data_IF_286148766394
#
_entry.id   IF_286148766394
#
_cell.length_a   1.000
_cell.length_b   1.000
_cell.length_c   1.000
_cell.angle_alpha   90.00
_cell.angle_beta   90.00
_cell.angle_gamma   90.00
#
_symmetry.space_group_name_H-M   'P 1'
#
loop_
_entity.id
_entity.type
_entity.pdbx_description
1 polymer ?
#
# COMPACT_ATOMS: atom_id res chain seq x y z
N UNK A 1 2.22 10.22 -16.09
CA UNK A 1 2.50 11.03 -14.58
C UNK A 1 2.54 10.36 -13.70
N UNK A 2 4.08 9.81 -13.10
CA UNK A 2 4.31 9.01 -11.81
C UNK A 2 3.61 9.56 -10.82
N UNK A 3 3.15 9.13 -10.02
CA UNK A 3 2.38 9.45 -8.58
C UNK A 3 2.75 9.02 -7.37
N UNK A 4 4.12 10.34 -7.41
CA UNK A 4 5.21 9.51 -6.11
C UNK A 4 4.44 9.75 -4.53
N UNK A 5 3.45 10.20 -4.35
CA UNK A 5 2.56 10.78 -3.95
C UNK A 5 1.96 9.07 -2.96
N UNK A 6 1.77 8.08 -4.04
CA UNK A 6 0.83 7.04 -3.99
C UNK A 6 2.32 6.04 -3.97
N UNK A 7 3.72 5.94 -3.72
CA UNK A 7 4.77 5.08 -3.10
C UNK A 7 4.75 3.65 -4.46
N UNK A 8 4.86 2.95 -3.43
CA UNK A 8 4.75 1.56 -4.08
C UNK A 8 3.50 0.68 -3.92
N UNK A 9 3.41 -0.48 -5.46
CA UNK A 9 2.09 -1.28 -4.78
C UNK A 9 1.89 -2.52 -4.71
N UNK A 10 1.62 -2.64 -3.35
CA UNK A 10 1.90 -3.78 -2.61
C UNK A 10 0.74 -5.03 -2.52
N UNK A 11 0.85 -5.85 -2.11
CA UNK A 11 -0.40 -7.16 -2.24
C UNK A 11 -0.30 -7.24 -0.22
N UNK A 12 -1.80 -7.24 0.05
CA UNK A 12 -2.22 -7.52 1.36
C UNK A 12 -1.99 -8.75 1.74
N UNK A 13 -1.35 -9.34 2.37
CA UNK A 13 -0.87 -10.86 2.67
C UNK A 13 -2.46 -11.74 3.42
N UNK A 14 -3.07 -10.67 3.95
CA UNK A 14 -4.19 -11.60 4.33
C UNK A 14 -5.36 -11.74 3.66
N UNK A 15 -5.89 -10.60 2.68
CA UNK A 15 -6.74 -10.54 1.52
C UNK A 15 -6.10 -10.60 0.12
N UNK A 16 -5.05 -10.40 -0.27
CA UNK A 16 -4.58 -10.79 -1.35
C UNK A 16 -4.98 -9.15 -2.16
N UNK A 17 -5.65 -8.33 -1.55
CA UNK A 17 -6.07 -7.05 -2.15
C UNK A 17 -5.02 -6.19 -2.46
N UNK A 18 -4.87 -5.80 -3.43
CA UNK A 18 -3.72 -4.54 -4.16
C UNK A 18 -3.63 -3.05 -3.65
N UNK A 19 -2.69 -2.43 -2.67
CA UNK A 19 -2.93 -1.39 -2.30
C UNK A 19 -1.74 -0.48 -2.65
N UNK A 20 -1.44 0.82 -2.65
CA UNK A 20 -0.55 1.45 -2.57
C UNK A 20 0.01 1.61 -1.02
N UNK A 21 1.88 1.75 -0.87
CA UNK A 21 1.88 2.30 0.63
C UNK A 21 1.83 3.51 1.10
N UNK A 22 1.35 4.32 -0.22
CA UNK A 22 1.99 6.22 0.37
C UNK A 22 2.97 6.53 1.04
N UNK A 23 3.53 5.71 0.94
CA UNK A 23 5.65 5.93 1.08
C UNK A 23 4.89 5.88 2.94
N UNK A 24 4.33 5.71 4.31
CA UNK A 24 4.12 5.53 5.22
C UNK A 24 5.08 3.87 5.49
N UNK A 25 5.44 4.50 6.91
CA UNK A 25 6.38 3.84 7.75
C UNK A 25 5.97 3.59 9.10
N UNK A 26 5.34 2.52 9.63
CA UNK A 26 5.24 1.38 9.02
C UNK A 26 4.33 1.26 7.86
N UNK A 27 4.82 0.15 6.63
CA UNK A 27 3.56 -0.14 5.54
C UNK A 27 2.55 -0.85 6.47
N UNK A 28 1.18 0.12 6.46
CA UNK A 28 0.06 -0.66 6.80
C UNK A 28 -1.07 -0.83 5.65
N UNK A 29 -1.44 -1.88 5.62
CA UNK A 29 -2.63 -2.18 4.52
C UNK A 29 -4.27 -1.35 4.92
N UNK A 30 -4.70 -0.55 4.38
CA UNK A 30 -6.14 0.01 4.69
C UNK A 30 -7.38 -1.20 5.08
N UNK A 31 -6.77 -2.34 4.59
CA UNK A 31 -7.72 -3.47 4.65
C UNK A 31 -7.56 -4.12 6.69
N UNK A 32 -6.64 -4.41 6.73
CA UNK A 32 -5.75 -5.24 7.50
C UNK A 32 -5.10 -4.43 9.27
N UNK A 33 -4.75 -3.48 8.73
CA UNK A 33 -4.11 -2.34 9.73
C UNK A 33 -2.68 -2.91 9.97
#
# INVERSE_FOLDING_TARGET
>A
MAKPELGTKRIDPETGQKFYDLNKDPIVSPYTG
#
